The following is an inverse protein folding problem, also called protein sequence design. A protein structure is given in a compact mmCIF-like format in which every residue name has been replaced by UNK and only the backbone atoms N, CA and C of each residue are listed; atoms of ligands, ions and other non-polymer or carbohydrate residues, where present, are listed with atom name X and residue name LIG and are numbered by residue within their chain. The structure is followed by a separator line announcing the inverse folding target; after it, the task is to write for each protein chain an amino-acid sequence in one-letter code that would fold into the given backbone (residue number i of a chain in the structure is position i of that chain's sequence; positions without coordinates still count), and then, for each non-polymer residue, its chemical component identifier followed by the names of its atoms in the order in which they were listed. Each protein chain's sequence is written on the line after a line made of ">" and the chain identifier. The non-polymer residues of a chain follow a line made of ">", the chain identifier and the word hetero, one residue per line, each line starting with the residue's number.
data_IF_933821362926
#
_entry.id   IF_933821362926
#
_cell.length_a   1.000
_cell.length_b   1.000
_cell.length_c   1.000
_cell.angle_alpha   90.00
_cell.angle_beta   90.00
_cell.angle_gamma   90.00
#
_symmetry.space_group_name_H-M   'P 1'
#
loop_
_entity.id
_entity.type
_entity.pdbx_description
1 polymer ?
#
# COMPACT_ATOMS: atom_id res chain seq x y z
N UNK A 1 8.30 -14.52 4.38
CA UNK A 1 9.07 -12.69 4.88
C UNK A 1 7.98 -12.20 6.12
N UNK A 2 7.64 -13.09 7.21
CA UNK A 2 7.55 -13.08 8.27
C UNK A 2 8.97 -13.26 9.59
N UNK A 3 9.81 -13.57 9.62
CA UNK A 3 11.24 -13.72 10.00
C UNK A 3 11.91 -12.63 9.78
N UNK A 4 11.72 -11.38 8.76
CA UNK A 4 12.56 -10.43 8.68
C UNK A 4 12.08 -9.40 9.63
N UNK A 5 12.55 -8.60 10.42
CA UNK A 5 12.61 -7.87 11.35
C UNK A 5 11.53 -6.50 10.65
N UNK A 6 10.75 -5.77 11.27
CA UNK A 6 10.02 -4.90 10.92
C UNK A 6 8.90 -5.06 9.58
N UNK A 7 9.11 -6.48 9.17
CA UNK A 7 8.19 -6.74 7.83
C UNK A 7 6.94 -7.43 8.70
N UNK A 8 5.54 -6.84 8.01
CA UNK A 8 4.48 -7.59 8.56
C UNK A 8 3.44 -7.93 7.13
N UNK A 9 3.33 -9.59 6.87
CA UNK A 9 2.73 -10.21 5.98
C UNK A 9 1.41 -9.79 6.36
N UNK A 10 0.52 -9.97 5.01
CA UNK A 10 -1.46 -9.88 5.16
C UNK A 10 -1.66 -10.99 6.15
N UNK A 11 -2.49 -10.25 7.28
CA UNK A 11 -2.75 -11.18 8.61
C UNK A 11 -4.28 -11.79 7.75
N UNK A 12 -3.92 -13.48 8.26
CA UNK A 12 -5.17 -14.63 7.81
C UNK A 12 -6.16 -15.02 8.91
N UNK A 13 -7.11 -14.48 10.10
CA UNK A 13 -7.92 -14.95 10.73
C UNK A 13 -7.85 -16.41 10.69
N UNK A 14 -8.05 -17.16 11.92
CA UNK A 14 -7.95 -18.46 11.86
C UNK A 14 -9.23 -19.50 11.30
N UNK A 15 -10.28 -18.57 11.28
CA UNK A 15 -11.50 -18.97 10.82
C UNK A 15 -11.50 -18.82 9.52
N UNK A 16 -11.18 -18.84 8.27
CA UNK A 16 -11.24 -18.10 6.91
C UNK A 16 -9.61 -18.90 6.54
N UNK A 17 -9.89 -18.95 4.87
CA UNK A 17 -8.68 -18.90 3.58
C UNK A 17 -8.85 -17.99 2.75
N UNK A 18 -7.45 -17.61 2.35
CA UNK A 18 -6.85 -16.44 1.43
C UNK A 18 -6.72 -16.30 0.04
N UNK A 19 -7.18 -15.92 -0.93
CA UNK A 19 -6.37 -15.56 -2.12
C UNK A 19 -5.77 -14.17 -2.44
N UNK A 20 -4.60 -13.96 -2.50
CA UNK A 20 -4.12 -12.63 -2.52
C UNK A 20 -4.12 -12.34 -4.41
N UNK A 21 -5.15 -11.66 -4.54
CA UNK A 21 -5.21 -10.73 -6.17
C UNK A 21 -3.88 -9.92 -5.93
N UNK A 22 -3.44 -8.73 -4.42
CA UNK A 22 -2.22 -8.00 -4.22
C UNK A 22 -1.63 -8.56 -3.02
N UNK A 23 -0.68 -9.14 -3.25
CA UNK A 23 -0.04 -9.25 -1.75
C UNK A 23 0.74 -8.36 -1.27
N UNK A 24 -0.09 -7.35 -0.42
CA UNK A 24 0.17 -5.80 0.37
C UNK A 24 0.86 -6.43 1.49
N UNK A 25 2.32 -5.72 1.76
CA UNK A 25 3.39 -6.37 2.76
C UNK A 25 3.37 -4.68 3.57
N UNK A 26 3.19 -4.96 4.37
CA UNK A 26 3.49 -3.52 5.51
C UNK A 26 4.76 -3.26 6.15
N UNK A 27 5.26 -2.35 6.55
CA UNK A 27 6.44 -2.63 7.19
C UNK A 27 5.90 -1.48 8.62
N UNK A 28 6.68 -1.88 9.38
CA UNK A 28 6.79 -1.13 10.96
C UNK A 28 7.68 -0.14 11.08
N UNK A 29 7.29 1.30 10.99
CA UNK A 29 8.15 2.50 11.12
C UNK A 29 8.90 2.47 12.28
N UNK A 30 7.95 2.22 13.51
CA UNK A 30 8.51 1.92 14.93
C UNK A 30 9.37 0.90 14.89
N UNK A 31 9.42 -0.02 14.70
CA UNK A 31 9.96 -1.19 14.91
C UNK A 31 11.47 -0.88 13.91
N UNK A 32 11.65 -0.40 12.67
CA UNK A 32 12.60 -0.14 12.25
C UNK A 32 13.34 0.90 12.60
N UNK A 33 13.07 1.68 13.82
CA UNK A 33 13.65 2.80 14.34
C UNK A 33 13.97 4.13 13.36
N UNK A 34 12.78 4.05 12.23
CA UNK A 34 12.58 5.34 11.41
C UNK A 34 13.07 6.90 11.74
N UNK A 35 13.18 7.81 11.10
CA UNK A 35 13.26 8.78 11.98
C UNK A 35 12.69 9.97 10.20
N UNK A 36 12.86 9.16 9.51
CA UNK A 36 12.01 9.79 7.99
C UNK A 36 10.31 9.57 7.93
N UNK A 37 9.98 10.23 7.21
CA UNK A 37 8.15 10.47 7.16
C UNK A 37 8.00 8.26 6.47
N UNK A 38 7.30 7.98 6.53
CA UNK A 38 6.95 6.56 6.26
C UNK A 38 6.77 6.49 4.85
N UNK A 39 6.13 7.87 4.18
CA UNK A 39 6.12 7.31 2.59
C UNK A 39 7.54 7.58 2.13
N UNK A 40 8.40 8.63 2.70
CA UNK A 40 9.77 8.39 2.12
C UNK A 40 10.61 7.06 2.09
N UNK A 41 10.25 5.99 3.39
CA UNK A 41 11.05 4.90 3.64
C UNK A 41 10.27 3.76 2.48
N UNK A 42 9.19 4.07 2.01
CA UNK A 42 8.30 3.12 1.55
C UNK A 42 8.99 3.35 0.11
N UNK A 43 8.84 4.49 -0.52
CA UNK A 43 9.71 5.27 -1.64
C UNK A 43 11.00 4.28 -2.04
N UNK A 44 12.06 5.06 -1.32
CA UNK A 44 13.52 3.99 -0.84
C UNK A 44 13.43 2.60 -1.20
N UNK A 45 12.77 1.97 -0.02
CA UNK A 45 12.74 0.83 -0.61
C UNK A 45 12.01 0.23 -1.87
N UNK A 46 11.13 0.18 -2.23
CA UNK A 46 10.32 -0.04 -3.77
C UNK A 46 11.64 0.55 -4.48
N UNK A 47 12.28 1.09 -4.65
CA UNK A 47 13.82 1.34 -5.69
C UNK A 47 14.73 0.50 -5.48
N UNK A 48 14.72 0.56 -4.14
CA UNK A 48 15.82 -0.29 -3.42
C UNK A 48 15.60 -2.10 -3.87
N UNK A 49 14.02 -2.55 -4.19
CA UNK A 49 13.63 -3.85 -4.03
C UNK A 49 13.32 -4.44 -5.70
N UNK A 50 13.16 -3.10 -5.98
CA UNK A 50 13.24 -3.32 -7.84
C UNK A 50 14.53 -2.89 -8.44
N UNK A 51 15.65 -2.66 -7.79
CA UNK A 51 16.83 -2.74 -8.12
C UNK A 51 17.82 -4.17 -7.91
N UNK A 52 17.09 -5.05 -7.06
CA UNK A 52 17.05 -6.11 -6.64
C UNK A 52 16.06 -7.00 -7.69
N UNK A 53 15.61 -7.19 -8.51
CA UNK A 53 14.94 -7.77 -9.76
C UNK A 53 13.16 -7.93 -8.89
N UNK A 54 12.87 -7.67 -7.98
CA UNK A 54 11.37 -7.78 -6.92
C UNK A 54 10.61 -6.56 -7.89
N UNK A 55 9.49 -6.94 -8.51
CA UNK A 55 8.61 -6.64 -9.01
C UNK A 55 7.76 -6.16 -7.64
N UNK A 56 7.27 -4.22 -7.64
CA UNK A 56 6.66 -4.23 -6.62
C UNK A 56 5.97 -3.05 -6.98
N UNK A 57 4.71 -2.59 -6.42
CA UNK A 57 4.36 -1.61 -6.48
C UNK A 57 2.86 -1.12 -5.27
N UNK A 58 2.19 0.17 -5.34
CA UNK A 58 1.68 0.61 -3.93
C UNK A 58 0.25 0.95 -4.31
N UNK A 59 -0.14 0.46 -5.15
CA UNK A 59 -2.11 0.62 -5.79
C UNK A 59 -2.67 1.02 -4.56
N UNK A 60 -2.58 2.44 -4.72
CA UNK A 60 -3.01 3.96 -4.71
C UNK A 60 -2.13 4.46 -3.46
N UNK A 61 -1.72 5.90 -3.43
CA UNK A 61 -1.15 6.22 -2.09
C UNK A 61 -1.69 7.02 -1.34
N UNK A 62 -3.33 7.34 -1.63
CA UNK A 62 -4.12 8.06 -0.72
C UNK A 62 -5.67 7.42 -1.07
N UNK A 63 -5.91 7.58 0.57
CA UNK A 63 -7.63 6.71 0.69
C UNK A 63 -8.41 7.55 -0.45
N UNK A 64 -9.63 6.44 -0.40
CA UNK A 64 -10.94 7.34 -1.36
C UNK A 64 -11.40 8.22 -1.56
N UNK A 65 -11.57 8.58 -0.17
CA UNK A 65 -12.34 9.82 0.15
C UNK A 65 -11.53 11.06 -0.52
N UNK A 66 -10.07 10.90 -0.47
CA UNK A 66 -9.61 11.68 -0.82
C UNK A 66 -8.93 12.08 -2.79
N UNK A 67 -9.98 11.22 -3.31
CA UNK A 67 -9.93 11.39 -4.83
C UNK A 67 -10.64 12.62 -4.88
N UNK A 68 -10.44 13.32 -6.13
CA UNK A 68 -11.19 14.48 -6.71
C UNK A 68 -12.39 14.20 -6.73
N UNK A 69 -12.97 13.11 -7.39
CA UNK A 69 -14.42 12.89 -7.88
C UNK A 69 -15.44 12.54 -6.29
N UNK A 70 -14.67 12.64 -5.13
CA UNK A 70 -15.00 12.72 -3.79
C UNK A 70 -14.88 13.99 -2.66
N UNK A 71 -13.86 14.71 -3.68
CA UNK A 71 -13.92 16.00 -3.25
C UNK A 71 -14.34 17.29 -4.21
N UNK A 72 -14.84 16.71 -5.25
CA UNK A 72 -15.79 17.79 -6.05
C UNK A 72 -17.12 17.20 -6.12
N UNK A 73 -17.59 17.17 -5.60
CA UNK A 73 -18.81 16.46 -5.42
C UNK A 73 -20.01 17.36 -6.74
N UNK A 74 -20.05 18.57 -6.47
CA UNK A 74 -20.90 19.53 -7.39
C UNK A 74 -20.31 18.78 -9.19
N UNK A 75 -19.26 18.72 -9.42
CA UNK A 75 -18.73 18.09 -10.60
C UNK A 75 -19.39 16.51 -11.37
N UNK A 76 -20.03 16.02 -10.52
CA UNK A 76 -20.68 14.70 -10.41
C UNK A 76 -21.45 14.40 -11.71
N UNK A 77 -21.94 13.23 -12.19
CA UNK A 77 -22.72 13.24 -13.73
C UNK A 77 -24.01 13.86 -13.58
N UNK A 78 -24.42 14.77 -14.72
CA UNK A 78 -25.58 15.85 -14.44
C UNK A 78 -25.57 16.89 -12.98
N UNK A 79 -24.91 17.72 -13.00
CA UNK A 79 -24.66 18.58 -11.85
C UNK A 79 -24.65 18.41 -10.52
N UNK A 80 -24.07 17.44 -10.36
CA UNK A 80 -23.66 16.87 -8.75
C UNK A 80 -24.27 16.02 -8.44
N UNK A 81 -25.10 15.36 -9.15
CA UNK A 81 -25.67 13.50 -8.85
C UNK A 81 -24.73 12.57 -8.70
N UNK A 82 -24.78 11.57 -7.70
CA UNK A 82 -26.19 11.56 -6.93
C UNK A 82 -25.90 12.28 -5.74
N UNK A 83 -24.87 13.33 -5.39
CA UNK A 83 -24.28 13.45 -4.22
C UNK A 83 -25.18 14.72 -3.67
N UNK A 84 -25.64 15.59 -4.74
CA UNK A 84 -25.99 17.13 -4.59
C UNK A 84 -27.33 16.69 -5.72
N UNK A 85 -28.43 16.36 -5.13
CA UNK A 85 -29.90 16.39 -5.95
C UNK A 85 -30.37 17.74 -6.07
N UNK A 86 -30.86 18.38 -7.32
CA UNK A 86 -31.07 19.88 -7.57
C UNK A 86 -32.34 19.68 -6.38
N UNK A 87 -31.85 21.15 -5.59
CA UNK A 87 -32.60 22.07 -5.10
C UNK A 87 -32.10 21.30 -3.64
N UNK A 88 -31.48 20.20 -3.37
CA UNK A 88 -30.68 20.04 -2.41
C UNK A 88 -29.75 20.31 -1.63
N UNK A 89 -29.47 20.13 -0.36
CA UNK A 89 -27.84 20.35 0.21
C UNK A 89 -27.32 19.24 -0.16
N UNK A 90 -25.94 19.17 -0.18
CA UNK A 90 -24.98 17.75 0.20
C UNK A 90 -25.67 17.01 0.57
N UNK A 91 -26.04 15.29 0.23
CA UNK A 91 -26.03 14.29 1.28
C UNK A 91 -25.08 13.89 2.07
N UNK A 92 -23.64 13.91 1.64
CA UNK A 92 -22.61 13.26 1.92
C UNK A 92 -21.28 14.34 1.45
N UNK A 93 -20.84 14.24 2.89
CA UNK A 93 -19.75 14.94 2.67
C UNK A 93 -18.15 13.85 2.84
N UNK A 94 -16.68 13.67 2.16
CA UNK A 94 -15.81 12.80 2.61
C UNK A 94 -14.87 13.57 2.95
N UNK A 95 -14.33 13.26 4.53
CA UNK A 95 -13.18 13.95 4.95
C UNK A 95 -11.91 12.55 4.79
N UNK A 96 -11.06 13.22 4.50
CA UNK A 96 -10.18 11.82 4.62
C UNK A 96 -9.46 11.75 5.94
N UNK A 97 -9.32 12.50 6.53
CA UNK A 97 -9.23 12.99 7.89
C UNK A 97 -9.69 12.11 8.96
N UNK A 98 -10.92 11.71 8.55
CA UNK A 98 -11.57 10.28 9.25
C UNK A 98 -10.95 8.93 8.92
N UNK A 99 -10.04 8.96 7.96
CA UNK A 99 -9.45 7.77 7.54
C UNK A 99 -8.56 7.36 7.57
N UNK A 100 -7.68 7.35 8.88
CA UNK A 100 -6.23 7.63 9.54
C UNK A 100 -5.50 6.75 9.40
N UNK A 101 -6.08 5.46 9.27
CA UNK A 101 -5.73 3.75 9.19
C UNK A 101 -5.48 3.49 7.89
N UNK A 102 -6.78 3.76 6.55
CA UNK A 102 -6.20 3.56 5.56
C UNK A 102 -5.54 4.82 4.87
N UNK A 103 -4.74 6.33 5.22
CA UNK A 103 -3.85 6.41 4.87
C UNK A 103 -2.27 5.87 5.40
N UNK A 104 -2.68 5.17 6.87
CA UNK A 104 -1.13 5.19 7.39
C UNK A 104 -0.88 3.66 6.69
N UNK A 105 -2.08 2.86 5.83
CA UNK A 105 -1.69 1.43 4.92
C UNK A 105 -1.14 1.83 3.84
N UNK A 106 -1.48 2.83 3.36
CA UNK A 106 -1.19 3.33 2.41
C UNK A 106 0.74 3.86 2.50
N UNK A 107 0.82 4.64 3.42
CA UNK A 107 1.93 5.05 3.89
C UNK A 107 3.05 4.02 4.35
N UNK A 108 2.47 3.29 4.92
CA UNK A 108 3.53 1.87 5.44
C UNK A 108 3.48 0.81 4.82
N UNK A 109 3.16 0.37 3.24
CA UNK A 109 2.98 -0.79 3.14
C UNK A 109 3.01 -0.91 1.27
N UNK A 110 3.98 -1.75 0.64
CA UNK A 110 3.76 -1.97 -0.67
C UNK A 110 3.12 -3.29 -1.20
N UNK A 111 3.12 -3.28 -2.52
CA UNK A 111 2.69 -5.06 -2.75
C UNK A 111 3.52 -5.19 -3.81
N UNK A 112 3.81 -6.52 -3.83
CA UNK A 112 4.71 -7.78 -3.97
C UNK A 112 3.87 -8.08 -5.18
N UNK A 113 4.70 -8.02 -6.57
CA UNK A 113 3.99 -8.24 -7.67
C UNK A 113 3.09 -6.78 -8.61
N UNK A 114 3.49 -6.55 -9.14
CA UNK A 114 2.25 -5.76 -10.40
C UNK A 114 1.10 -7.10 -11.02
N UNK A 115 0.13 -6.05 -11.52
CA UNK A 115 -1.00 -6.52 -12.44
C UNK A 115 -0.94 -7.34 -13.45
N UNK A 116 0.37 -7.10 -14.40
CA UNK A 116 0.55 -8.17 -15.18
C UNK A 116 1.24 -9.50 -14.88
N UNK A 117 1.98 -9.85 -13.87
CA UNK A 117 2.81 -10.63 -12.91
C UNK A 117 2.23 -10.64 -11.63
N UNK A 118 0.96 -11.24 -11.51
CA UNK A 118 0.31 -11.23 -10.40
C UNK A 118 0.83 -12.74 -9.37
N UNK A 119 1.00 -12.31 -7.82
CA UNK A 119 1.44 -13.51 -7.22
C UNK A 119 1.00 -15.05 -7.26
N UNK A 120 -0.30 -15.16 -7.21
CA UNK A 120 -0.90 -16.29 -7.96
C UNK A 120 -0.71 -17.16 -9.24
N UNK A 121 0.23 -16.28 -10.37
CA UNK A 121 0.55 -17.35 -11.03
C UNK A 121 2.11 -17.44 -11.29
N UNK A 122 3.02 -16.83 -9.94
CA UNK A 122 4.55 -17.41 -9.75
C UNK A 122 4.59 -18.16 -9.20
N UNK A 123 5.89 -18.85 -9.33
CA UNK A 123 6.63 -19.86 -8.96
C UNK A 123 7.06 -19.92 -7.70
N UNK A 124 7.26 -20.70 -6.95
CA UNK A 124 8.03 -21.17 -6.01
C UNK A 124 9.47 -20.25 -5.67
N UNK A 125 10.07 -20.92 -7.38
CA UNK A 125 11.65 -20.71 -7.16
C UNK A 125 11.59 -19.29 -7.45
N UNK A 126 10.88 -17.91 -7.83
CA UNK A 126 11.17 -16.85 -7.94
C UNK A 126 10.40 -15.90 -6.89
N UNK A 127 9.74 -16.63 -5.96
CA UNK A 127 9.36 -16.01 -5.08
C UNK A 127 10.53 -16.24 -3.36
N UNK A 128 11.48 -17.73 -3.49
CA UNK A 128 12.19 -17.52 -2.98
C UNK A 128 13.27 -16.61 -3.14
N UNK A 129 13.57 -16.35 -4.58
CA UNK A 129 14.46 -15.12 -4.69
C UNK A 129 13.62 -13.65 -4.39
N UNK A 130 12.80 -13.48 -4.51
CA UNK A 130 12.01 -12.05 -3.90
C UNK A 130 12.42 -12.15 -2.32
N UNK A 131 11.99 -13.22 -1.83
CA UNK A 131 12.78 -13.36 -0.25
C UNK A 131 14.08 -13.17 0.14
N UNK A 132 14.80 -13.34 -0.36
CA UNK A 132 16.14 -13.51 -0.36
C UNK A 132 16.37 -11.85 -0.56
N UNK A 133 16.12 -11.57 -1.54
CA UNK A 133 15.73 -9.64 -2.31
C UNK A 133 15.77 -8.99 -0.76
N UNK A 134 14.68 -9.44 -0.70
CA UNK A 134 14.24 -8.52 1.21
C UNK A 134 15.12 -8.76 2.15
N UNK A 135 15.28 -9.90 2.02
CA UNK A 135 16.60 -10.30 3.33
C UNK A 135 17.44 -9.10 3.15
N UNK A 136 18.28 -9.34 1.65
CA UNK A 136 19.62 -8.42 1.39
C UNK A 136 19.49 -6.79 1.68
N UNK A 137 18.26 -6.34 1.22
CA UNK A 137 17.65 -5.03 1.55
C UNK A 137 17.38 -4.70 2.89
N UNK A 138 17.04 -5.63 3.53
CA UNK A 138 16.43 -5.83 4.71
C UNK A 138 18.19 -5.31 6.18
N UNK A 139 18.92 -6.34 5.01
CA UNK A 139 19.82 -6.16 6.15
C UNK A 139 21.02 -4.78 5.32
N UNK A 140 20.40 -4.21 4.77
CA UNK A 140 21.35 -3.19 4.59
C UNK A 140 20.61 -1.55 4.82
N UNK A 141 19.56 -2.03 5.62
CA UNK A 141 18.27 -0.73 5.36
C UNK A 141 19.04 0.76 5.82
N UNK A 142 20.33 0.98 6.66
CA UNK A 142 21.23 1.64 6.79
C UNK A 142 21.28 3.26 5.51
N UNK A 143 21.78 1.95 4.74
CA UNK A 143 22.08 2.46 3.11
C UNK A 143 20.65 3.51 2.67
N UNK A 144 20.05 2.86 3.09
CA UNK A 144 18.42 3.62 2.56
C UNK A 144 18.33 4.89 3.34
N UNK A 145 18.45 5.12 4.34
CA UNK A 145 18.31 6.15 4.83
C UNK A 145 19.40 7.24 5.19
N UNK A 146 20.38 7.12 4.51
CA UNK A 146 20.67 8.02 4.21
C UNK A 146 20.08 9.23 2.97
#
# INVERSE_FOLDING_TARGET
>A
MSKIPGLLPPYVPDDRTTIYHKFRLRFDPQALGLKIPATDFRNKLTDALEAEGVEATLWHVTPLPSFPVFQRLNEGYVQGTPWLPKGEPPRVQYHPEDYPEAQRLMDESIIVNTEPYPIYLQDLELMEHYVAAFRKVFENLDELLV
#
